data_IF_816652137578
#
_entry.id   IF_816652137578
#
_cell.length_a   1.000
_cell.length_b   1.000
_cell.length_c   1.000
_cell.angle_alpha   90.00
_cell.angle_beta   90.00
_cell.angle_gamma   90.00
#
_symmetry.space_group_name_H-M   'P 1'
#
loop_
_entity.id
_entity.type
_entity.pdbx_description
1 polymer ?
#
# COMPACT_ATOMS: atom_id res chain seq x y z
N UNK A 1 -13.20 10.72 -67.90
CA UNK A 1 -13.51 9.53 -67.01
C UNK A 1 -12.67 9.63 -66.13
N UNK A 2 -13.21 9.38 -64.53
CA UNK A 2 -13.42 8.90 -64.20
C UNK A 2 -12.66 8.28 -62.91
N UNK A 3 -12.85 8.51 -61.62
CA UNK A 3 -13.20 8.14 -60.36
C UNK A 3 -12.37 7.56 -59.20
N UNK A 4 -12.27 7.05 -58.29
CA UNK A 4 -13.51 7.72 -57.31
C UNK A 4 -13.01 8.43 -56.04
N UNK A 5 -13.40 9.59 -55.27
CA UNK A 5 -13.52 9.74 -54.22
C UNK A 5 -14.21 9.08 -53.19
N UNK A 6 -13.88 8.40 -52.25
CA UNK A 6 -14.62 8.33 -50.80
C UNK A 6 -14.20 9.35 -49.49
N UNK A 7 -14.66 10.22 -48.63
CA UNK A 7 -16.22 10.00 -48.68
C UNK A 7 -16.38 9.73 -47.11
N UNK A 8 -15.63 10.00 -46.37
CA UNK A 8 -16.12 9.93 -45.29
C UNK A 8 -17.03 11.07 -44.41
N UNK A 9 -18.39 10.99 -44.00
CA UNK A 9 -19.30 12.10 -43.51
C UNK A 9 -19.45 12.46 -42.22
N UNK A 10 -19.21 13.95 -42.23
CA UNK A 10 -19.01 14.55 -40.77
C UNK A 10 -20.69 15.52 -40.78
N UNK A 11 -21.24 14.34 -40.02
CA UNK A 11 -23.00 14.97 -39.73
C UNK A 11 -23.56 14.07 -38.27
N UNK A 12 -23.85 15.10 -37.52
CA UNK A 12 -24.74 14.68 -36.44
C UNK A 12 -24.96 14.20 -35.31
N UNK A 13 -24.39 14.98 -34.53
CA UNK A 13 -25.12 15.21 -32.96
C UNK A 13 -26.63 15.23 -33.01
N UNK A 14 -26.98 14.35 -32.09
CA UNK A 14 -28.55 14.91 -31.45
C UNK A 14 -28.65 13.98 -30.70
N UNK A 15 -28.38 15.08 -29.42
CA UNK A 15 -29.16 15.10 -27.95
C UNK A 15 -30.42 14.49 -27.87
N UNK A 16 -30.48 13.46 -26.92
CA UNK A 16 -31.90 13.16 -26.38
C UNK A 16 -32.51 11.84 -26.09
N UNK A 17 -32.39 11.81 -24.49
CA UNK A 17 -32.30 10.29 -23.64
C UNK A 17 -32.53 10.87 -22.20
N UNK A 18 -32.54 11.68 -21.50
CA UNK A 18 -32.76 11.70 -20.04
C UNK A 18 -32.92 10.24 -19.38
N UNK A 19 -32.03 9.98 -19.12
CA UNK A 19 -32.87 8.81 -17.70
C UNK A 19 -32.07 9.17 -15.98
N UNK A 20 -33.22 10.19 -15.46
CA UNK A 20 -33.35 10.29 -14.45
C UNK A 20 -32.55 9.39 -13.36
N UNK A 21 -30.97 9.37 -13.20
CA UNK A 21 -30.20 8.52 -12.00
C UNK A 21 -30.69 9.65 -10.81
N UNK A 22 -31.37 8.86 -9.74
CA UNK A 22 -31.50 9.17 -8.44
C UNK A 22 -30.57 9.43 -7.88
N UNK A 23 -29.87 10.38 -7.56
CA UNK A 23 -28.83 11.28 -6.34
C UNK A 23 -29.13 10.71 -5.27
N UNK A 24 -28.61 9.63 -5.01
CA UNK A 24 -28.41 8.80 -3.72
C UNK A 24 -27.60 9.65 -2.87
N UNK A 25 -27.97 10.57 -1.96
CA UNK A 25 -27.09 11.35 -0.73
C UNK A 25 -26.81 9.93 -0.18
N UNK A 26 -25.19 10.17 -0.52
CA UNK A 26 -24.16 8.96 0.54
C UNK A 26 -23.03 10.54 0.59
N UNK A 27 -23.51 11.49 1.36
CA UNK A 27 -22.60 12.38 1.73
C UNK A 27 -22.52 12.60 2.83
N UNK A 28 -23.16 11.57 4.23
CA UNK A 28 -23.07 11.00 5.53
C UNK A 28 -22.32 10.02 6.33
N UNK A 29 -22.35 9.00 5.66
CA UNK A 29 -21.03 7.98 5.74
C UNK A 29 -19.90 8.22 5.33
N UNK A 30 -19.71 8.84 4.14
CA UNK A 30 -18.25 9.37 3.97
C UNK A 30 -17.25 10.40 4.92
N UNK A 31 -18.46 11.20 5.51
CA UNK A 31 -17.76 12.30 6.31
C UNK A 31 -17.36 11.50 7.68
N UNK A 32 -17.61 10.63 8.47
CA UNK A 32 -17.79 9.76 9.23
C UNK A 32 -16.50 8.21 8.92
N UNK A 33 -16.41 8.11 7.63
CA UNK A 33 -15.06 7.26 7.85
C UNK A 33 -13.48 7.90 7.26
N UNK A 34 -13.62 9.38 6.75
CA UNK A 34 -12.71 10.35 6.58
C UNK A 34 -11.83 10.49 7.92
N UNK A 35 -13.27 10.81 9.13
CA UNK A 35 -12.39 11.12 10.24
C UNK A 35 -11.36 10.36 10.69
N UNK A 36 -11.39 9.16 10.77
CA UNK A 36 -10.69 8.14 11.24
C UNK A 36 -9.50 8.31 10.33
N UNK A 37 -9.42 8.24 9.51
CA UNK A 37 -8.21 8.57 8.75
C UNK A 37 -7.10 9.95 8.72
N UNK A 38 -8.30 11.34 8.25
CA UNK A 38 -7.70 12.38 8.53
C UNK A 38 -7.69 12.74 10.23
N UNK A 39 -8.39 12.32 10.98
CA UNK A 39 -7.84 12.43 12.45
C UNK A 39 -6.61 12.16 12.64
N UNK A 40 -5.57 10.66 12.26
CA UNK A 40 -4.87 10.51 13.39
C UNK A 40 -3.71 11.20 12.31
N UNK A 41 -3.99 11.49 11.18
CA UNK A 41 -2.86 12.46 10.34
C UNK A 41 -2.67 14.36 10.82
N UNK A 42 -3.74 14.30 11.36
CA UNK A 42 -4.28 16.04 12.01
C UNK A 42 -3.75 16.19 13.35
N UNK A 43 -3.56 14.66 13.72
CA UNK A 43 -3.22 14.29 15.57
C UNK A 43 -1.51 14.13 15.32
N UNK A 44 -0.82 13.77 14.01
CA UNK A 44 0.36 13.92 14.05
C UNK A 44 1.13 15.08 13.55
N UNK A 45 0.29 15.62 12.26
CA UNK A 45 0.77 16.74 11.77
C UNK A 45 0.77 17.56 12.78
N UNK A 46 -0.30 18.05 14.37
CA UNK A 46 -0.72 18.85 15.18
C UNK A 46 0.48 18.38 16.47
N UNK A 47 0.84 17.53 16.37
CA UNK A 47 1.74 16.89 17.64
C UNK A 47 2.99 17.49 16.75
N UNK A 48 3.31 17.34 15.62
CA UNK A 48 4.90 17.93 14.86
C UNK A 48 4.95 19.19 14.97
N UNK A 49 4.20 20.09 14.81
CA UNK A 49 4.01 21.29 14.92
C UNK A 49 3.85 22.20 16.28
N UNK A 50 3.23 21.71 16.97
CA UNK A 50 2.99 22.01 18.50
C UNK A 50 4.46 21.52 19.34
N UNK A 51 5.07 20.45 18.86
CA UNK A 51 5.94 20.20 19.39
C UNK A 51 7.55 21.35 19.83
N UNK A 52 7.46 22.01 18.36
CA UNK A 52 9.05 23.01 17.93
C UNK A 52 8.85 23.91 18.96
N UNK A 53 7.64 24.35 19.38
CA UNK A 53 7.60 25.78 19.84
C UNK A 53 7.97 25.24 21.93
N UNK A 54 7.97 24.71 22.14
CA UNK A 54 8.23 24.06 23.71
C UNK A 54 9.13 23.19 24.20
N UNK A 55 9.82 23.54 24.76
CA UNK A 55 11.36 22.69 26.02
C UNK A 55 12.41 22.08 25.12
N UNK A 56 13.51 22.87 24.41
CA UNK A 56 14.50 22.52 24.00
C UNK A 56 15.03 21.19 24.49
N UNK A 57 14.81 20.81 26.02
CA UNK A 57 14.93 19.61 26.86
C UNK A 57 14.51 18.23 26.63
N UNK A 58 13.16 18.32 26.35
CA UNK A 58 12.33 16.75 26.09
C UNK A 58 12.24 16.88 24.54
N UNK A 59 12.63 17.76 23.35
CA UNK A 59 12.69 17.46 22.27
C UNK A 59 12.89 16.21 21.64
N UNK A 60 14.30 15.44 21.99
CA UNK A 60 15.01 14.20 21.67
C UNK A 60 14.13 13.08 21.76
N UNK A 61 13.06 12.92 23.47
CA UNK A 61 12.62 11.73 23.70
C UNK A 61 11.32 11.83 22.78
N UNK A 62 11.00 13.31 22.50
CA UNK A 62 9.47 13.23 21.53
C UNK A 62 9.69 12.68 19.98
N UNK A 63 11.02 13.66 19.75
CA UNK A 63 11.02 12.97 18.30
C UNK A 63 11.53 11.72 17.93
N UNK A 64 11.98 11.19 19.40
CA UNK A 64 12.14 9.43 19.21
C UNK A 64 10.25 8.94 18.63
N UNK A 65 9.84 9.43 20.00
CA UNK A 65 8.17 9.02 20.14
C UNK A 65 7.39 9.10 18.89
N UNK A 66 7.99 10.17 18.49
CA UNK A 66 6.26 10.66 17.00
C UNK A 66 7.36 9.69 15.91
N UNK A 67 8.98 9.39 15.82
CA UNK A 67 9.10 8.40 14.86
C UNK A 67 8.43 7.12 14.80
N UNK A 68 8.85 6.65 16.50
CA UNK A 68 8.10 5.00 16.76
C UNK A 68 6.74 5.42 16.39
N UNK A 69 6.05 6.12 16.66
CA UNK A 69 4.00 5.77 16.48
C UNK A 69 4.15 5.98 14.71
N UNK A 70 4.69 6.89 14.09
CA UNK A 70 5.02 7.16 12.54
C UNK A 70 4.66 5.83 11.37
N UNK A 71 6.63 5.07 11.82
CA UNK A 71 6.62 3.50 11.76
C UNK A 71 6.16 2.61 12.13
N UNK A 72 4.94 2.74 13.50
CA UNK A 72 4.02 1.65 13.62
C UNK A 72 3.02 1.47 13.00
N UNK A 73 2.37 3.50 12.51
CA UNK A 73 1.18 3.35 11.98
C UNK A 73 1.90 2.68 10.28
N UNK A 74 2.41 2.91 9.74
CA UNK A 74 3.09 2.81 8.22
C UNK A 74 3.19 1.11 8.28
N UNK A 75 3.58 0.53 9.30
CA UNK A 75 4.03 -0.92 9.29
C UNK A 75 2.67 -1.63 8.95
N UNK A 76 1.76 -1.16 10.08
CA UNK A 76 0.21 -1.93 10.27
C UNK A 76 -0.85 -0.90 8.90
N UNK A 77 -0.87 -0.12 8.05
CA UNK A 77 -1.18 0.16 7.12
C UNK A 77 -0.69 -0.49 6.07
N UNK A 78 0.52 -1.03 5.66
CA UNK A 78 1.56 -2.08 4.90
C UNK A 78 0.53 -3.11 5.14
N UNK A 79 0.90 -3.49 6.00
CA UNK A 79 -0.04 -4.72 6.38
C UNK A 79 -1.34 -5.30 6.05
N UNK A 80 -2.03 -4.14 6.43
CA UNK A 80 -3.54 -4.44 6.10
C UNK A 80 -3.41 -4.13 4.32
N UNK A 81 -3.26 -3.55 3.91
CA UNK A 81 -2.66 -3.18 2.14
C UNK A 81 -2.37 -4.45 1.68
N UNK A 82 -1.24 -5.40 2.01
CA UNK A 82 -0.79 -6.89 1.82
C UNK A 82 -2.00 -7.93 1.62
N UNK A 83 -2.73 -7.35 3.01
CA UNK A 83 -3.68 -8.76 3.34
C UNK A 83 -4.91 -8.67 2.32
N UNK A 84 -5.40 -7.23 2.21
CA UNK A 84 -6.44 -6.75 1.24
C UNK A 84 -6.00 -7.29 -0.39
N UNK A 85 -4.61 -6.97 -0.67
CA UNK A 85 -4.27 -7.22 -1.96
C UNK A 85 -3.92 -8.80 -2.62
N UNK A 86 -3.66 -9.61 -0.94
CA UNK A 86 -3.50 -11.04 -1.36
C UNK A 86 -4.93 -11.36 -1.16
N UNK A 87 -6.07 -11.13 -0.45
CA UNK A 87 -7.11 -11.73 -0.37
C UNK A 87 -7.66 -11.06 -1.87
N UNK A 88 -7.49 -10.27 -2.35
CA UNK A 88 -8.02 -10.12 -3.72
C UNK A 88 -7.49 -10.79 -4.69
N UNK A 89 -6.39 -11.03 -5.01
CA UNK A 89 -5.60 -12.03 -6.11
C UNK A 89 -6.33 -13.75 -5.18
N UNK A 90 -6.60 -13.67 -4.56
CA UNK A 90 -6.85 -15.31 -4.08
C UNK A 90 -8.13 -15.33 -4.39
N UNK A 91 -8.78 -14.53 -4.86
CA UNK A 91 -10.74 -14.76 -4.96
C UNK A 91 -10.91 -14.05 -6.68
N UNK A 92 -9.82 -13.66 -7.07
CA UNK A 92 -9.33 -13.19 -8.74
C UNK A 92 -10.54 -11.65 -8.60
N UNK A 93 -10.19 -11.24 -7.73
CA UNK A 93 -11.38 -9.71 -7.34
C UNK A 93 -10.75 -8.43 -7.67
N UNK A 94 -11.58 -7.47 -8.48
CA UNK A 94 -10.73 -6.23 -8.47
C UNK A 94 -10.29 -5.61 -7.00
N UNK A 95 -9.29 -5.10 -7.30
CA UNK A 95 -8.25 -4.16 -6.26
C UNK A 95 -9.37 -3.43 -5.71
N UNK A 96 -9.82 -3.47 -3.99
CA UNK A 96 -10.56 -2.53 -3.13
C UNK A 96 -10.09 -1.77 -2.27
N UNK A 97 -8.23 -1.89 -2.08
CA UNK A 97 -7.73 -1.49 -1.24
C UNK A 97 -7.81 -0.11 -0.77
N UNK A 98 -7.47 0.02 0.61
CA UNK A 98 -7.81 1.11 1.63
C UNK A 98 -6.19 1.83 1.02
N UNK A 99 -6.25 2.74 -0.46
CA UNK A 99 -5.28 3.36 -0.56
C UNK A 99 -4.69 4.79 0.14
N UNK A 100 -6.13 5.21 0.89
CA UNK A 100 -5.99 6.47 1.45
C UNK A 100 -5.03 6.44 2.64
N UNK A 101 -5.52 5.48 3.52
CA UNK A 101 -5.00 5.34 4.79
C UNK A 101 -3.07 5.03 4.85
N UNK A 102 -3.09 4.22 3.23
CA UNK A 102 -1.47 3.94 3.02
C UNK A 102 -0.82 5.35 2.82
N UNK A 103 -1.60 5.83 2.07
CA UNK A 103 -0.71 7.13 1.59
C UNK A 103 -0.39 8.26 2.28
N UNK A 104 -1.88 8.27 3.11
CA UNK A 104 -1.36 9.14 4.32
C UNK A 104 -0.61 8.70 5.72
N UNK A 105 -0.19 7.22 5.57
CA UNK A 105 0.83 6.77 6.54
C UNK A 105 2.52 7.04 5.60
N UNK A 106 2.54 6.91 4.44
CA UNK A 106 3.64 7.13 3.77
C UNK A 106 4.28 8.63 3.88
N UNK A 107 3.22 9.98 3.69
CA UNK A 107 3.36 11.16 4.08
C UNK A 107 3.78 11.72 5.47
N UNK A 108 3.47 10.67 6.80
CA UNK A 108 3.52 10.65 7.31
C UNK A 108 4.69 10.27 8.04
N UNK A 109 5.03 9.50 7.44
CA UNK A 109 6.60 8.46 7.69
C UNK A 109 7.76 9.76 7.13
N UNK A 110 7.15 10.23 5.55
CA UNK A 110 8.20 11.05 4.98
C UNK A 110 8.28 12.33 5.70
N UNK A 111 7.57 13.32 6.60
CA UNK A 111 8.11 14.03 7.63
C UNK A 111 8.67 13.66 8.88
N UNK A 112 8.84 12.76 9.33
CA UNK A 112 9.84 12.41 10.48
C UNK A 112 10.87 11.51 10.03
N UNK A 113 10.67 10.65 9.15
CA UNK A 113 12.01 9.51 8.89
C UNK A 113 13.24 10.37 8.71
N UNK A 114 14.51 9.73 9.15
CA UNK A 114 15.45 10.37 8.05
C UNK A 114 15.64 9.44 6.98
N UNK A 115 16.78 10.03 5.98
CA UNK A 115 16.82 9.07 4.37
C UNK A 115 16.63 7.87 4.52
N UNK A 116 17.64 7.64 5.63
CA UNK A 116 17.90 5.81 5.34
C UNK A 116 16.63 4.84 5.44
N UNK A 117 15.69 5.57 6.34
CA UNK A 117 14.40 4.78 6.46
C UNK A 117 13.63 5.22 5.74
N UNK A 118 13.18 6.78 4.80
CA UNK A 118 12.77 7.22 3.95
C UNK A 118 13.32 5.76 2.08
N UNK A 119 14.56 5.63 2.26
CA UNK A 119 15.26 4.80 1.22
C UNK A 119 14.55 3.50 1.48
N UNK A 120 14.32 2.57 2.13
CA UNK A 120 14.10 1.57 3.04
C UNK A 120 12.24 1.52 2.31
N UNK A 121 11.71 2.37 1.96
CA UNK A 121 10.39 2.29 1.82
C UNK A 121 10.62 1.90 0.56
N UNK A 122 10.68 1.95 -0.67
CA UNK A 122 11.06 2.48 -1.99
C UNK A 122 10.66 0.94 -2.15
N UNK A 123 11.36 -0.10 -2.24
CA UNK A 123 11.12 -1.37 -1.93
C UNK A 123 10.36 -1.94 -1.20
N UNK A 124 9.73 -1.52 -0.81
CA UNK A 124 7.94 -1.76 -0.07
C UNK A 124 7.07 -1.46 -1.42
N UNK A 125 6.92 -0.16 -1.76
CA UNK A 125 6.22 0.51 -2.87
C UNK A 125 6.67 -0.47 -3.72
N UNK A 126 8.11 -1.08 -4.34
CA UNK A 126 7.76 -1.56 -5.41
C UNK A 126 7.30 -3.33 -5.44
N UNK A 127 7.24 -3.80 -3.76
CA UNK A 127 6.43 -4.99 -3.99
C UNK A 127 4.94 -4.96 -4.08
N UNK A 128 4.43 -3.88 -3.06
CA UNK A 128 2.92 -3.33 -3.43
C UNK A 128 2.39 -3.70 -5.04
N UNK A 129 3.40 -2.56 -6.25
CA UNK A 129 3.35 -2.34 -7.48
C UNK A 129 3.33 -3.68 -8.01
N UNK A 130 4.18 -4.74 -7.93
CA UNK A 130 4.25 -6.06 -8.82
C UNK A 130 3.11 -6.98 -7.67
N UNK A 131 2.49 -7.06 -6.76
CA UNK A 131 1.42 -7.75 -6.39
C UNK A 131 0.45 -6.94 -7.17
N UNK A 132 -0.21 -5.66 -7.50
CA UNK A 132 -0.88 -5.26 -8.00
C UNK A 132 -1.17 -5.21 -9.30
N UNK A 133 -0.01 -5.35 -10.15
CA UNK A 133 0.37 -5.85 -11.94
C UNK A 133 -0.13 -7.78 -11.57
N UNK A 134 0.58 -8.44 -10.95
CA UNK A 134 -0.05 -9.61 -10.50
C UNK A 134 -1.57 -9.95 -10.38
N UNK A 135 -2.13 -8.57 -9.38
CA UNK A 135 -3.50 -9.44 -9.50
C UNK A 135 -4.26 -9.24 -10.33
N UNK A 136 -3.99 -8.31 -11.61
CA UNK A 136 -5.17 -8.10 -12.80
C UNK A 136 -4.54 -8.77 -13.81
N UNK A 137 -3.44 -9.92 -13.74
CA UNK A 137 -2.94 -10.81 -14.73
C UNK A 137 -3.76 -12.64 -14.47
N UNK A 138 -3.65 -13.30 -15.08
CA UNK A 138 -3.87 -14.68 -14.46
C UNK A 138 -2.99 -14.89 -13.52
N UNK A 139 -3.24 -15.50 -12.86
CA UNK A 139 -2.67 -16.24 -10.92
C UNK A 139 -1.22 -17.18 -11.71
N UNK A 140 -0.14 -16.56 -11.19
CA UNK A 140 0.82 -16.84 -11.48
C UNK A 140 1.74 -17.33 -9.77
N UNK A 141 2.19 -18.61 -9.65
CA UNK A 141 2.28 -19.10 -8.50
C UNK A 141 4.04 -18.30 -8.18
N UNK A 142 4.44 -19.19 -9.37
CA UNK A 142 5.97 -18.64 -9.53
C UNK A 142 6.12 -16.94 -9.06
N UNK A 143 5.38 -16.31 -9.94
CA UNK A 143 5.81 -14.72 -10.28
C UNK A 143 5.69 -14.25 -8.66
N UNK A 144 4.06 -14.87 -7.89
CA UNK A 144 3.50 -14.84 -6.50
C UNK A 144 4.76 -15.06 -5.37
N UNK A 145 5.68 -16.05 -5.72
CA UNK A 145 6.84 -16.49 -4.58
C UNK A 145 7.41 -15.05 -4.90
N UNK A 146 7.82 -14.98 -5.83
CA UNK A 146 9.02 -13.58 -6.13
C UNK A 146 8.50 -12.89 -5.74
N UNK A 147 7.27 -11.97 -5.72
CA UNK A 147 6.52 -10.75 -4.96
C UNK A 147 6.38 -10.48 -3.95
N UNK A 148 6.22 -12.35 -2.96
CA UNK A 148 5.79 -12.57 -1.31
C UNK A 148 7.54 -12.51 -0.73
N UNK A 149 8.23 -13.14 -1.47
CA UNK A 149 10.02 -13.04 -1.08
C UNK A 149 10.31 -11.42 -1.08
N UNK A 150 9.89 -10.59 -2.06
CA UNK A 150 9.96 -9.03 -2.18
C UNK A 150 9.62 -8.73 -1.05
N UNK A 151 8.28 -8.94 -0.55
CA UNK A 151 7.21 -8.26 0.67
C UNK A 151 8.45 -8.54 1.78
N UNK A 152 8.56 -10.16 2.21
CA UNK A 152 9.13 -10.08 3.30
C UNK A 152 10.55 -9.57 3.44
N UNK A 153 11.70 -8.84 2.35
CA UNK A 153 12.81 -8.44 2.53
C UNK A 153 12.48 -7.46 2.86
N UNK A 154 12.04 -6.53 1.79
CA UNK A 154 11.35 -5.17 1.94
C UNK A 154 11.00 -4.63 3.32
N UNK A 155 10.31 -5.10 4.07
CA UNK A 155 9.79 -5.32 5.11
C UNK A 155 10.74 -5.21 6.43
N UNK A 156 11.60 -6.44 6.59
CA UNK A 156 12.92 -6.65 7.18
C UNK A 156 13.78 -5.18 6.87
N UNK A 157 14.18 -5.13 5.99
CA UNK A 157 14.90 -3.38 5.26
C UNK A 157 14.34 -2.44 6.07
N UNK A 158 13.03 -2.14 5.93
CA UNK A 158 12.27 -1.05 6.35
C UNK A 158 12.64 -0.89 8.24
N UNK A 159 12.24 -2.27 8.71
CA UNK A 159 12.10 -2.48 10.27
C UNK A 159 13.62 -2.21 10.60
N UNK A 160 15.06 -2.55 10.18
CA UNK A 160 16.40 -2.27 10.65
C UNK A 160 16.76 -0.90 10.37
N UNK A 161 15.76 -0.41 9.26
CA UNK A 161 16.68 0.99 9.33
C UNK A 161 15.70 1.49 10.30
N UNK A 162 14.83 1.77 10.78
CA UNK A 162 14.02 2.48 11.53
C UNK A 162 14.55 1.88 12.66
N UNK A 163 14.63 0.81 13.25
CA UNK A 163 15.29 0.39 14.80
C UNK A 163 16.35 0.94 14.64
N UNK A 164 17.21 1.32 13.27
CA UNK A 164 18.88 1.89 13.82
C UNK A 164 18.27 3.37 14.09
N UNK A 165 17.16 4.09 13.10
CA UNK A 165 16.98 5.73 13.46
C UNK A 165 16.61 6.12 14.69
N UNK A 166 16.08 4.60 15.43
CA UNK A 166 15.45 4.98 16.87
C UNK A 166 16.42 4.76 18.04
N UNK A 167 17.15 3.82 17.52
CA UNK A 167 18.91 3.70 18.73
C UNK A 167 19.95 2.63 17.25
N UNK A 168 20.51 3.95 17.30
CA UNK A 168 22.00 3.52 16.36
C UNK A 168 22.69 2.39 16.78
N UNK A 169 22.62 1.55 18.38
CA UNK A 169 23.20 0.73 18.54
C UNK A 169 22.70 -0.80 18.30
N UNK A 170 21.31 -0.34 17.84
CA UNK A 170 20.07 -1.69 17.71
C UNK A 170 20.72 -2.64 16.67
N UNK A 171 20.97 -3.89 17.33
CA UNK A 171 21.57 -4.87 16.27
C UNK A 171 20.44 -5.27 15.32
N UNK A 172 21.02 -5.15 13.74
CA UNK A 172 20.34 -6.01 12.88
C UNK A 172 19.14 -6.81 13.12
N UNK A 173 17.68 -7.22 12.44
CA UNK A 173 16.98 -8.25 13.04
C UNK A 173 17.61 -9.18 11.28
N UNK A 174 18.21 -10.40 11.72
CA UNK A 174 18.01 -11.71 10.65
C UNK A 174 16.22 -12.34 9.91
N UNK A 175 15.55 -12.05 10.56
CA UNK A 175 14.02 -12.11 10.46
C UNK A 175 13.49 -12.20 11.50
N UNK A 176 12.30 -11.67 10.86
CA UNK A 176 10.93 -10.94 11.46
C UNK A 176 10.40 -12.00 12.31
N UNK A 177 9.96 -11.29 13.23
CA UNK A 177 8.84 -12.10 14.36
C UNK A 177 7.39 -12.25 14.27
N UNK A 178 7.20 -11.25 13.01
CA UNK A 178 5.97 -11.27 12.08
C UNK A 178 5.80 -10.39 11.12
N UNK A 179 5.02 -10.85 10.10
CA UNK A 179 4.77 -9.78 8.98
C UNK A 179 4.57 -10.86 7.81
N UNK A 180 4.55 -10.76 6.65
CA UNK A 180 3.95 -11.94 5.59
C UNK A 180 4.48 -13.35 5.79
N UNK A 181 3.49 -14.27 6.14
CA UNK A 181 3.58 -15.44 6.57
C UNK A 181 5.10 -16.22 5.58
N UNK A 182 5.27 -17.22 6.62
CA UNK A 182 6.22 -18.18 5.71
C UNK A 182 5.61 -18.71 3.52
N UNK A 183 6.58 -18.51 3.04
CA UNK A 183 5.98 -19.17 1.88
C UNK A 183 4.97 -20.51 1.76
N UNK A 184 5.43 -21.16 2.74
CA UNK A 184 4.55 -22.65 2.66
C UNK A 184 3.56 -22.59 2.94
N UNK A 185 3.35 -21.66 4.00
CA UNK A 185 2.01 -21.15 4.71
C UNK A 185 0.74 -20.80 3.51
N UNK A 186 1.63 -19.47 2.94
CA UNK A 186 0.78 -19.02 1.79
C UNK A 186 0.61 -20.06 0.48
N UNK A 187 1.37 -20.98 0.25
CA UNK A 187 1.11 -21.68 -1.23
C UNK A 187 0.14 -22.72 -0.82
N UNK A 188 -0.83 -22.90 0.04
CA UNK A 188 -2.02 -23.43 0.08
C UNK A 188 -2.95 -23.17 0.01
N UNK A 189 -2.92 -21.61 -0.30
CA UNK A 189 -4.15 -20.97 -0.17
C UNK A 189 -4.21 -20.46 -2.01
N UNK A 190 -3.18 -20.60 -2.76
CA UNK A 190 -3.22 -19.73 -3.78
C UNK A 190 -4.53 -20.29 -5.01
N UNK A 191 -4.88 -20.10 -6.09
CA UNK A 191 -6.09 -20.06 -6.72
C UNK A 191 -4.96 -21.63 -7.40
N UNK A 192 -5.57 -22.70 -8.22
CA UNK A 192 -5.38 -23.08 -8.47
C UNK A 192 -4.22 -22.51 -9.92
N UNK A 193 -2.83 -22.38 -10.73
CA UNK A 193 -2.69 -22.57 -11.94
C UNK A 193 -3.29 -22.65 -13.04
N UNK A 194 -3.44 -21.79 -14.47
CA UNK A 194 -4.32 -22.24 -15.44
C UNK A 194 -3.77 -22.94 -16.74
N UNK A 195 -2.35 -23.51 -16.22
CA UNK A 195 -1.87 -24.07 -16.81
C UNK A 195 -1.84 -25.53 -15.73
N UNK A 196 -2.09 -25.28 -15.05
CA UNK A 196 -2.73 -26.68 -14.23
C UNK A 196 -1.64 -27.61 -13.73
N UNK A 197 -0.23 -26.90 -13.09
CA UNK A 197 0.91 -27.06 -12.42
C UNK A 197 0.73 -26.95 -11.51
N UNK A 198 0.34 -28.22 -10.14
CA UNK A 198 0.73 -28.15 -8.78
C UNK A 198 2.03 -26.96 -8.63
N UNK A 199 1.78 -26.37 -7.13
CA UNK A 199 2.70 -25.67 -6.95
C UNK A 199 4.02 -26.24 -6.50
N UNK A 200 4.98 -26.13 -7.20
CA UNK A 200 6.16 -26.86 -7.15
C UNK A 200 6.88 -27.38 -5.55
N UNK A 201 6.71 -28.50 -4.99
CA UNK A 201 6.72 -29.19 -3.66
C UNK A 201 8.51 -28.99 -3.49
N UNK A 202 9.12 -28.11 -3.42
CA UNK A 202 10.82 -28.22 -3.55
C UNK A 202 10.51 -27.42 -2.16
N UNK A 203 11.83 -28.28 -1.34
CA UNK A 203 11.87 -27.57 -0.10
C UNK A 203 12.42 -26.80 0.46
#
# INVERSE_FOLDING_TARGET
MISAVAGIDLARFRFGGMRRWRVWKMTGAWAALATTGVGAVATILGIVVGGFLGRRSEDRKWIRDAKAEAFAQFLKEFVRLEIELREAYNVSRADTADWEAYNAALVTVSLVAPREVSAAVEPMNEAIQKMIILGAGPPDHAQYERVHALMSQSYLTFVNAARRSLDRKSKPLESLVGGPPPWHMVRRWLPPSPDGTAPSNRP
#
